data_IF_058707176946
#
_entry.id   IF_058707176946
#
_cell.length_a   1.000
_cell.length_b   1.000
_cell.length_c   1.000
_cell.angle_alpha   90.00
_cell.angle_beta   90.00
_cell.angle_gamma   90.00
#
_symmetry.space_group_name_H-M   'P 1'
#
loop_
_entity.id
_entity.type
_entity.pdbx_description
1 polymer ?
#
# COMPACT_ATOMS: atom_id res chain seq x y z
N UNK A 1 -6.63 -0.16 2.69
CA UNK A 1 -5.63 -0.92 3.64
C UNK A 1 -5.26 0.65 4.61
N UNK A 2 -4.32 0.32 5.69
CA UNK A 2 -4.30 0.93 6.67
C UNK A 2 -2.75 0.53 7.71
N UNK A 3 -1.70 0.59 8.22
CA UNK A 3 -1.16 0.32 9.38
C UNK A 3 -1.57 0.62 10.53
N UNK A 4 -1.55 0.15 11.44
CA UNK A 4 -2.06 0.20 12.85
C UNK A 4 -1.92 1.76 13.45
N UNK A 5 -2.82 2.25 13.47
CA UNK A 5 -2.43 3.91 14.07
C UNK A 5 -2.66 4.69 12.65
N UNK A 6 -2.92 4.59 11.58
CA UNK A 6 -2.91 5.31 10.79
C UNK A 6 -4.45 5.62 9.85
N UNK A 7 -5.04 6.04 8.89
CA UNK A 7 -6.12 6.66 8.69
C UNK A 7 -6.12 5.73 7.28
N UNK A 8 -7.14 5.18 6.75
CA UNK A 8 -7.38 4.56 5.54
C UNK A 8 -6.41 5.01 4.21
N UNK A 9 -6.04 4.39 3.51
CA UNK A 9 -5.63 4.83 2.38
C UNK A 9 -6.71 5.64 1.41
N UNK A 10 -6.56 6.63 0.88
CA UNK A 10 -7.74 7.17 0.16
C UNK A 10 -7.51 7.10 -1.88
N UNK A 11 -6.13 7.57 -2.16
CA UNK A 11 -4.86 7.96 -3.39
C UNK A 11 -4.20 6.84 -3.27
N UNK A 12 -3.75 6.48 -5.14
CA UNK A 12 -2.84 5.88 -5.19
C UNK A 12 -1.45 5.98 -4.81
N UNK A 13 -0.99 7.20 -4.51
CA UNK A 13 0.20 8.09 -3.92
C UNK A 13 -0.27 7.16 -2.34
N UNK A 14 -1.49 7.28 -1.76
CA UNK A 14 -1.40 6.67 -0.45
C UNK A 14 -0.86 5.58 -0.24
N UNK A 15 -1.78 4.49 -0.89
CA UNK A 15 -1.39 3.43 -1.06
C UNK A 15 0.39 2.69 -1.15
N UNK A 16 0.81 3.06 -1.80
CA UNK A 16 2.24 3.06 -2.26
C UNK A 16 2.86 4.06 -1.26
N UNK A 17 2.65 4.42 -0.29
CA UNK A 17 3.74 4.77 0.53
C UNK A 17 3.34 4.01 1.75
N UNK A 18 1.93 3.62 1.90
CA UNK A 18 1.45 2.81 3.02
C UNK A 18 1.81 1.29 3.06
N UNK A 19 1.87 1.03 1.40
CA UNK A 19 2.68 -0.36 1.01
C UNK A 19 4.20 -0.39 1.47
N UNK A 20 4.72 0.43 0.84
CA UNK A 20 6.50 0.77 1.11
C UNK A 20 6.68 0.36 2.78
N UNK A 21 5.58 0.78 3.84
CA UNK A 21 6.17 0.66 5.26
C UNK A 21 5.52 -0.21 6.03
N UNK A 22 4.71 -0.79 5.04
CA UNK A 22 3.88 -2.13 5.78
C UNK A 22 4.93 -3.21 5.17
N UNK A 23 4.62 -4.13 6.39
CA UNK A 23 4.99 -5.74 6.15
C UNK A 23 4.82 -6.72 5.33
N UNK A 24 3.53 -5.57 3.83
CA UNK A 24 3.23 -6.76 2.48
C UNK A 24 4.47 -6.85 1.63
N UNK A 25 4.11 -7.90 0.88
CA UNK A 25 5.17 -8.52 0.04
C UNK A 25 4.35 -7.94 -1.41
N UNK A 26 3.22 -8.07 -1.33
CA UNK A 26 2.55 -7.63 -3.02
C UNK A 26 1.34 -6.45 -2.45
N UNK A 27 0.83 -5.61 -3.24
CA UNK A 27 0.02 -4.91 -3.36
C UNK A 27 -0.94 -4.68 -4.83
N UNK A 28 -1.66 -4.99 -5.12
CA UNK A 28 -2.61 -5.00 -5.73
C UNK A 28 -3.36 -3.44 -6.37
N UNK A 29 -3.17 -2.78 -7.42
CA UNK A 29 -3.69 -1.59 -7.60
C UNK A 29 -3.70 -1.44 -8.69
N UNK A 30 -5.74 -0.96 -9.01
CA UNK A 30 -6.36 -1.17 -10.45
C UNK A 30 -5.77 -2.52 -10.98
N UNK A 31 -5.10 -2.08 -11.93
CA UNK A 31 -4.59 -3.29 -13.11
C UNK A 31 -3.12 -3.40 -12.75
N UNK A 32 -2.28 -3.50 -11.82
CA UNK A 32 -0.78 -3.33 -11.46
C UNK A 32 -0.58 -4.22 -10.19
N UNK A 33 0.06 -5.17 -10.35
CA UNK A 33 0.60 -5.78 -8.76
C UNK A 33 2.07 -5.21 -8.47
N UNK A 34 1.97 -4.70 -7.51
CA UNK A 34 3.29 -3.87 -7.46
C UNK A 34 4.31 -4.94 -6.19
N UNK A 35 5.31 -5.27 -6.20
CA UNK A 35 6.10 -6.70 -5.52
C UNK A 35 7.44 -6.02 -4.82
N UNK A 36 7.73 -6.19 -3.45
CA UNK A 36 8.79 -5.83 -2.77
C UNK A 36 10.03 -6.41 -3.50
N UNK A 37 11.06 -5.73 -3.26
CA UNK A 37 12.12 -7.07 -3.77
C UNK A 37 12.68 -7.14 -2.37
#
# INVERSE_FOLDING_TARGET
FNIHGEPVVESPEDALSTFERSGMSHLYIGSFIVSKK
#
